data_IF_944943019379
#
_entry.id   IF_944943019379
#
_cell.length_a   1.000
_cell.length_b   1.000
_cell.length_c   1.000
_cell.angle_alpha   90.00
_cell.angle_beta   90.00
_cell.angle_gamma   90.00
#
_symmetry.space_group_name_H-M   'P 1'
#
loop_
_entity.id
_entity.type
_entity.pdbx_description
1 polymer ?
#
# COMPACT_ATOMS: atom_id res chain seq x y z
N UNK A 1 7.48 -67.56 16.85
CA UNK A 1 7.07 -66.16 17.61
C UNK A 1 7.16 -65.15 16.22
N UNK A 2 6.56 -64.03 15.96
CA UNK A 2 6.91 -63.74 14.25
C UNK A 2 6.42 -62.05 15.12
N UNK A 3 7.97 -61.31 15.46
CA UNK A 3 8.00 -59.81 15.77
C UNK A 3 7.57 -59.09 14.50
N UNK A 4 6.16 -58.37 14.75
CA UNK A 4 5.89 -57.35 14.16
C UNK A 4 6.47 -55.99 14.01
N UNK A 5 7.54 -55.52 13.37
CA UNK A 5 7.80 -54.12 13.57
C UNK A 5 6.95 -53.34 12.94
N UNK A 6 6.77 -52.54 13.80
CA UNK A 6 5.48 -51.03 13.51
C UNK A 6 6.42 -50.17 13.15
N UNK A 7 6.29 -49.61 11.77
CA UNK A 7 6.94 -48.84 11.19
C UNK A 7 6.01 -47.54 11.20
N UNK A 8 6.44 -47.02 12.07
CA UNK A 8 5.37 -45.54 12.20
C UNK A 8 5.94 -44.41 11.10
N UNK A 9 5.56 -44.44 10.22
CA UNK A 9 6.19 -43.49 9.15
C UNK A 9 5.14 -41.76 9.32
N UNK A 10 6.27 -41.49 10.65
CA UNK A 10 5.76 -39.82 10.30
C UNK A 10 5.41 -39.15 9.23
N UNK A 11 4.12 -39.22 8.90
CA UNK A 11 4.30 -37.74 7.49
C UNK A 11 4.57 -36.35 8.11
N UNK A 12 5.42 -35.86 8.12
CA UNK A 12 5.86 -34.32 8.54
C UNK A 12 5.18 -33.60 7.28
N UNK A 13 4.37 -32.92 7.92
CA UNK A 13 3.58 -32.33 7.15
C UNK A 13 4.16 -30.62 7.33
N UNK A 14 5.24 -30.23 6.78
CA UNK A 14 5.53 -28.83 6.06
C UNK A 14 4.16 -28.39 5.99
N UNK A 15 4.00 -27.27 6.91
CA UNK A 15 3.03 -26.28 6.35
C UNK A 15 4.00 -25.15 5.57
N UNK A 16 3.73 -25.27 4.45
CA UNK A 16 4.38 -24.41 3.75
C UNK A 16 3.41 -23.17 4.32
N UNK A 17 4.17 -21.94 4.78
CA UNK A 17 3.69 -20.38 5.01
C UNK A 17 3.71 -20.20 3.65
N UNK A 18 2.68 -20.11 2.95
CA UNK A 18 2.21 -19.53 1.47
C UNK A 18 2.38 -17.78 2.17
N UNK A 19 3.20 -16.77 1.51
CA UNK A 19 3.23 -15.82 1.08
C UNK A 19 1.44 -15.20 1.10
N UNK A 20 0.86 -14.20 1.87
CA UNK A 20 -0.42 -13.98 1.88
C UNK A 20 -0.50 -12.36 2.02
N UNK A 21 0.59 -11.73 2.31
CA UNK A 21 0.05 -10.40 2.31
C UNK A 21 1.81 -9.95 2.03
N UNK A 22 1.86 -8.49 1.55
CA UNK A 22 2.82 -7.47 1.43
C UNK A 22 2.68 -6.59 2.14
N UNK A 23 3.67 -6.27 3.06
CA UNK A 23 3.62 -4.91 3.75
C UNK A 23 4.81 -3.94 3.25
N UNK A 24 4.30 -2.98 3.35
CA UNK A 24 5.47 -1.58 2.79
C UNK A 24 5.36 -0.76 4.42
N UNK A 25 6.36 -0.97 4.79
CA UNK A 25 7.11 -0.44 6.46
C UNK A 25 6.86 1.12 5.95
N UNK A 26 6.82 2.16 7.10
CA UNK A 26 6.83 3.00 6.43
C UNK A 26 7.59 3.81 7.55
N UNK A 27 8.21 2.86 8.62
CA UNK A 27 9.06 3.28 9.27
C UNK A 27 10.62 3.40 8.71
N UNK A 28 11.57 3.65 10.12
CA UNK A 28 13.16 3.95 9.39
C UNK A 28 13.71 2.66 8.59
N UNK A 29 12.78 1.48 8.50
CA UNK A 29 13.63 0.32 7.48
C UNK A 29 13.44 0.91 6.37
N UNK A 30 11.85 1.74 6.13
CA UNK A 30 12.38 1.98 4.48
C UNK A 30 13.01 3.16 3.79
N UNK A 31 13.49 2.51 2.78
CA UNK A 31 14.48 3.25 1.97
C UNK A 31 14.03 4.29 1.15
N UNK A 32 12.71 4.14 0.74
CA UNK A 32 12.04 5.27 0.18
C UNK A 32 10.21 5.67 0.32
N UNK A 33 10.12 6.44 1.23
CA UNK A 33 8.82 6.50 1.78
C UNK A 33 7.92 6.94 0.62
N UNK A 34 8.43 8.02 -0.51
CA UNK A 34 7.69 8.59 -1.28
C UNK A 34 7.12 7.51 -2.76
N UNK A 35 8.38 6.51 -2.42
CA UNK A 35 8.28 5.94 -3.62
C UNK A 35 7.21 4.45 -3.06
N UNK A 36 6.96 4.40 -1.68
CA UNK A 36 6.47 3.31 -1.27
C UNK A 36 4.82 4.17 -1.16
N UNK A 37 4.38 4.82 -1.32
CA UNK A 37 2.77 5.43 -1.55
C UNK A 37 2.65 5.36 -3.19
N UNK A 38 3.80 5.68 -4.03
CA UNK A 38 3.69 5.35 -5.41
C UNK A 38 3.14 4.30 -5.57
N UNK A 39 3.87 3.13 -5.09
CA UNK A 39 3.55 1.36 -5.00
C UNK A 39 2.16 1.18 -4.84
N UNK A 40 1.92 2.07 -3.24
CA UNK A 40 0.30 1.40 -2.77
C UNK A 40 -0.62 2.22 -3.90
N UNK A 41 -0.27 3.28 -4.30
CA UNK A 41 -1.74 4.10 -5.32
C UNK A 41 -1.35 3.05 -6.59
N UNK A 42 -0.33 2.50 -7.67
CA UNK A 42 -0.03 1.64 -8.63
C UNK A 42 -0.69 0.47 -8.19
N UNK A 43 -0.93 -0.25 -6.85
CA UNK A 43 -1.60 -1.24 -6.60
C UNK A 43 -3.28 -0.84 -7.05
N UNK A 44 -3.48 0.50 -6.10
CA UNK A 44 -5.08 0.61 -6.53
C UNK A 44 -5.67 0.86 -7.70
N UNK A 45 -4.24 1.22 -8.44
CA UNK A 45 -5.10 1.96 -10.11
C UNK A 45 -5.26 0.17 -10.45
N UNK A 46 -5.22 -1.12 -10.31
CA UNK A 46 -4.90 -2.83 -10.55
C UNK A 46 -5.82 -3.16 -9.63
N UNK A 47 -6.94 -2.51 -9.26
CA UNK A 47 -8.05 -3.30 -8.64
C UNK A 47 -6.99 -3.75 -7.24
N UNK A 48 -6.31 -4.05 -6.78
CA UNK A 48 -5.78 -4.43 -5.34
C UNK A 48 -6.36 -3.81 -4.16
N UNK A 49 -6.78 -3.52 -3.42
CA UNK A 49 -7.12 -3.09 -1.96
C UNK A 49 -5.96 -2.70 -1.17
N UNK A 50 -5.79 -1.85 -0.77
CA UNK A 50 -4.92 -1.65 0.01
C UNK A 50 -5.32 -1.08 1.59
N UNK A 51 -4.86 -1.76 2.57
CA UNK A 51 -5.40 -1.57 3.95
C UNK A 51 -3.71 -0.57 4.63
N UNK A 52 -4.16 0.96 4.73
CA UNK A 52 -3.38 1.34 5.39
C UNK A 52 -3.71 1.55 7.16
N UNK A 53 -2.43 1.09 7.42
CA UNK A 53 -2.71 0.62 8.78
C UNK A 53 -1.36 2.20 9.83
N UNK A 54 -2.35 3.45 10.15
CA UNK A 54 -2.53 4.22 10.60
C UNK A 54 -1.87 4.07 11.95
N UNK A 55 -0.52 4.62 12.41
CA UNK A 55 0.06 4.93 13.26
C UNK A 55 1.31 3.32 13.34
N UNK A 56 0.74 2.63 12.83
CA UNK A 56 1.63 0.98 13.04
C UNK A 56 2.47 1.23 12.36
N UNK A 57 4.03 1.18 12.93
CA UNK A 57 5.25 0.93 12.06
C UNK A 57 5.04 2.72 11.08
N UNK A 58 4.87 3.91 11.64
CA UNK A 58 4.74 4.88 10.62
C UNK A 58 3.66 4.71 9.44
N UNK A 59 2.69 4.02 9.69
CA UNK A 59 1.51 4.13 8.31
C UNK A 59 1.80 3.25 7.60
N UNK A 60 1.78 1.94 8.16
CA UNK A 60 2.04 0.71 7.06
C UNK A 60 1.19 0.54 6.06
N UNK A 61 1.57 0.07 4.77
CA UNK A 61 0.55 -0.14 3.87
C UNK A 61 0.62 -1.74 3.85
N UNK A 62 -0.39 -2.50 4.15
CA UNK A 62 -0.63 -3.57 3.81
C UNK A 62 -1.94 -4.33 2.90
N UNK A 63 -1.29 -5.24 1.78
CA UNK A 63 -2.54 -6.10 0.53
C UNK A 63 -1.89 -6.79 0.27
N UNK A 64 -2.78 -7.68 -0.32
CA UNK A 64 -2.54 -9.19 -0.82
C UNK A 64 -1.40 -9.23 -1.60
N UNK A 65 -0.67 -10.60 -1.44
CA UNK A 65 0.46 -10.73 -1.59
C UNK A 65 0.25 -10.90 -3.83
N UNK A 66 1.20 -10.16 -4.53
CA UNK A 66 1.69 -10.23 -5.96
C UNK A 66 2.52 -10.65 -5.82
N UNK A 67 3.60 -11.34 -6.99
CA UNK A 67 4.69 -11.23 -7.53
C UNK A 67 4.54 -9.66 -8.39
N UNK A 68 3.82 -9.27 -8.68
CA UNK A 68 3.99 -8.08 -9.74
C UNK A 68 4.05 -6.72 -8.58
N UNK A 69 3.55 -6.84 -7.54
CA UNK A 69 3.70 -6.10 -6.51
C UNK A 69 4.81 -5.65 -5.88
N UNK A 70 5.47 -7.52 -5.42
CA UNK A 70 7.28 -7.21 -4.97
C UNK A 70 7.95 -7.24 -6.03
N UNK A 71 7.67 -7.72 -7.12
CA UNK A 71 8.68 -6.99 -8.53
C UNK A 71 8.46 -5.45 -8.14
N UNK A 72 7.19 -4.60 -8.71
CA UNK A 72 7.44 -3.40 -8.23
C UNK A 72 7.86 -2.40 -7.01
N UNK A 73 7.78 -3.22 -5.86
CA UNK A 73 8.73 -2.62 -4.79
C UNK A 73 10.26 -2.71 -5.12
N UNK A 74 10.68 -3.66 -5.52
CA UNK A 74 12.33 -4.09 -5.83
C UNK A 74 12.53 -2.88 -7.09
N UNK A 75 11.83 -2.58 -8.26
CA UNK A 75 12.05 -2.09 -9.18
C UNK A 75 12.16 -0.20 -8.82
N UNK A 76 11.11 -0.41 -7.59
CA UNK A 76 11.64 1.76 -7.39
C UNK A 76 12.27 1.38 -6.42
N UNK A 77 12.77 0.54 -5.93
CA UNK A 77 13.86 0.64 -4.46
C UNK A 77 13.03 1.06 -2.83
N UNK A 78 11.85 -0.14 -2.95
CA UNK A 78 10.92 -0.16 -2.11
C UNK A 78 11.41 -1.12 -1.17
N UNK A 79 11.25 -0.83 0.63
CA UNK A 79 11.37 -1.81 1.70
C UNK A 79 10.03 -2.28 1.13
N UNK A 80 9.70 -3.94 1.26
CA UNK A 80 8.75 -4.58 1.51
C UNK A 80 8.51 -5.50 2.43
N UNK A 81 8.03 -6.26 3.24
CA UNK A 81 7.72 -7.16 3.95
C UNK A 81 6.97 -8.76 3.15
N UNK A 82 7.15 -9.34 3.14
CA UNK A 82 6.14 -10.84 2.54
C UNK A 82 5.48 -11.68 3.95
N UNK A 83 4.48 -11.64 4.45
CA UNK A 83 4.30 -12.27 5.95
C UNK A 83 3.15 -12.94 5.14
N UNK A 84 3.30 -14.14 6.45
CA UNK A 84 1.66 -15.36 6.45
C UNK A 84 0.42 -14.54 6.94
N UNK A 85 -0.36 -15.18 6.61
CA UNK A 85 -1.71 -14.97 7.03
C UNK A 85 -2.05 -14.62 8.26
N UNK A 86 -1.94 -15.71 9.39
CA UNK A 86 -1.59 -15.62 10.70
C UNK A 86 -0.71 -14.35 11.63
N UNK A 87 0.33 -13.42 10.52
CA UNK A 87 1.00 -12.63 10.66
C UNK A 87 0.22 -11.25 10.20
N UNK A 88 -0.23 -11.35 9.16
CA UNK A 88 -1.52 -10.26 8.91
C UNK A 88 -3.00 -10.24 9.61
N UNK A 89 -3.36 -11.36 9.97
CA UNK A 89 -4.17 -11.33 11.32
C UNK A 89 -4.03 -10.44 13.30
N UNK A 90 -2.63 -11.28 13.01
CA UNK A 90 -1.92 -10.66 14.39
C UNK A 90 -2.13 -9.51 14.09
N UNK A 91 -1.14 -8.97 12.78
CA UNK A 91 -1.04 -7.26 12.87
C UNK A 91 -2.29 -6.37 13.33
N UNK A 92 -3.53 -6.89 12.50
CA UNK A 92 -4.84 -6.09 12.33
C UNK A 92 -5.54 -6.49 13.59
N UNK A 93 -5.63 -7.39 14.42
CA UNK A 93 -6.22 -7.67 15.97
C UNK A 93 -5.11 -6.43 16.79
N UNK A 94 -4.34 -6.36 16.82
CA UNK A 94 -2.98 -5.43 17.36
C UNK A 94 -3.91 -3.68 16.96
N UNK A 95 -3.59 -3.95 15.76
CA UNK A 95 -4.59 -2.40 15.21
C UNK A 95 -5.61 -2.13 16.20
N UNK A 96 -6.67 -3.11 15.95
CA UNK A 96 -7.70 -2.84 16.42
C UNK A 96 -8.02 -2.84 18.10
N UNK A 97 -7.11 -2.80 18.73
CA UNK A 97 -7.14 -2.91 20.09
C UNK A 97 -7.27 -1.85 20.54
N UNK A 98 -8.47 -1.16 21.40
CA UNK A 98 -8.71 0.14 21.86
C UNK A 98 -7.66 0.75 22.47
N UNK A 99 -7.20 0.03 23.07
CA UNK A 99 -5.86 0.95 24.25
C UNK A 99 -4.59 1.05 23.03
N UNK A 100 -4.64 1.24 21.92
CA UNK A 100 -3.67 1.81 21.11
C UNK A 100 -4.13 3.03 20.35
N UNK A 101 -3.23 3.99 20.04
CA UNK A 101 -3.79 4.57 19.28
C UNK A 101 -3.36 4.40 17.62
N UNK A 102 -4.06 3.01 17.18
CA UNK A 102 -3.85 3.16 15.75
C UNK A 102 -5.14 2.88 15.04
N UNK A 103 -5.25 2.76 13.42
CA UNK A 103 -6.90 2.32 13.55
C UNK A 103 -6.16 1.66 11.45
N UNK A 104 -6.87 1.10 10.85
CA UNK A 104 -7.00 -0.21 9.70
C UNK A 104 -7.91 0.90 8.81
N UNK A 105 -7.50 1.70 7.57
CA UNK A 105 -8.31 1.83 6.66
C UNK A 105 -8.12 0.99 5.38
N UNK A 106 -9.60 0.80 4.78
CA UNK A 106 -9.09 0.09 3.30
C UNK A 106 -9.48 1.57 2.37
N UNK A 107 -8.39 1.01 1.70
CA UNK A 107 -8.52 1.94 0.25
C UNK A 107 -8.55 0.93 -0.85
N UNK A 108 -9.94 1.62 -1.96
CA UNK A 108 -10.50 0.34 -2.82
C UNK A 108 -9.84 0.79 -3.89
N UNK A 109 -9.76 2.25 -4.34
CA UNK A 109 -9.27 2.82 -5.36
C UNK A 109 -8.38 4.20 -5.60
N UNK A 110 -7.61 3.85 -6.52
CA UNK A 110 -6.82 5.04 -7.00
C UNK A 110 -7.76 6.68 -6.98
N UNK A 111 -7.12 7.53 -6.54
CA UNK A 111 -8.12 8.65 -6.60
C UNK A 111 -7.56 9.40 -7.83
N UNK A 112 -7.81 9.94 -8.53
CA UNK A 112 -7.69 11.18 -9.90
C UNK A 112 -7.42 12.64 -9.11
N UNK A 113 -5.69 12.63 -9.09
CA UNK A 113 -5.19 13.58 -8.58
C UNK A 113 -5.31 14.90 -9.50
N UNK A 114 -5.78 16.06 -9.17
CA UNK A 114 -5.63 17.28 -9.83
C UNK A 114 -4.77 18.46 -8.90
N UNK A 115 -3.63 18.95 -9.65
CA UNK A 115 -2.83 19.91 -8.84
C UNK A 115 -3.07 21.42 -9.49
N UNK A 116 -3.61 22.21 -8.87
CA UNK A 116 -3.68 23.72 -9.44
C UNK A 116 -2.12 24.02 -9.22
N UNK A 117 -2.20 25.13 -10.28
CA UNK A 117 -0.53 25.80 -11.06
C UNK A 117 -1.09 26.69 -11.12
N UNK A 118 -0.65 28.35 -11.65
CA UNK A 118 -0.97 29.41 -11.27
C UNK A 118 0.28 29.70 -12.76
N UNK A 119 -0.88 30.48 -13.50
CA UNK A 119 -0.87 30.40 -15.15
C UNK A 119 1.33 30.88 -15.46
N UNK A 120 0.97 31.80 -14.20
CA UNK A 120 2.46 32.43 -14.39
C UNK A 120 4.14 31.53 -13.67
N UNK A 121 3.79 30.40 -12.59
CA UNK A 121 4.70 29.47 -12.02
C UNK A 121 5.19 28.44 -12.92
N UNK A 122 6.45 28.48 -12.66
CA UNK A 122 7.00 27.61 -13.65
C UNK A 122 7.00 25.83 -13.03
N UNK A 123 6.24 24.50 -13.26
CA UNK A 123 5.77 23.46 -12.94
C UNK A 123 7.15 23.08 -11.85
N UNK A 124 8.03 23.59 -12.25
CA UNK A 124 8.95 23.13 -10.81
C UNK A 124 9.20 23.20 -9.60
N UNK A 125 8.35 24.76 -9.70
CA UNK A 125 8.13 25.70 -8.42
C UNK A 125 7.61 25.27 -7.25
N UNK A 126 6.67 24.41 -7.47
CA UNK A 126 5.49 23.20 -7.00
C UNK A 126 6.04 22.10 -6.30
N UNK A 127 6.53 21.97 -4.82
CA UNK A 127 6.78 20.95 -4.13
C UNK A 127 5.89 19.73 -4.35
N UNK A 128 4.23 19.99 -4.48
CA UNK A 128 3.23 18.85 -4.76
C UNK A 128 3.63 17.97 -6.07
N UNK A 129 4.00 18.80 -7.07
CA UNK A 129 4.02 18.32 -8.57
C UNK A 129 5.65 17.39 -8.07
N UNK A 130 5.94 17.79 -7.82
CA UNK A 130 7.80 17.19 -7.72
C UNK A 130 8.00 15.72 -6.89
N UNK A 131 7.10 15.76 -5.57
CA UNK A 131 7.24 14.71 -4.90
C UNK A 131 6.19 13.76 -5.74
N UNK A 132 4.83 14.16 -6.36
CA UNK A 132 4.33 13.25 -7.09
C UNK A 132 4.86 12.56 -8.17
N UNK A 133 5.47 13.26 -9.04
CA UNK A 133 6.26 12.80 -10.23
C UNK A 133 7.49 11.76 -9.25
N UNK A 134 8.02 12.42 -8.30
CA UNK A 134 8.92 11.32 -7.76
C UNK A 134 8.69 10.35 -7.62
N UNK A 135 7.23 10.08 -6.56
CA UNK A 135 6.47 8.68 -6.43
C UNK A 135 5.94 8.45 -7.44
N UNK A 136 6.04 8.27 -8.90
CA UNK A 136 4.92 7.96 -10.09
C UNK A 136 3.88 7.77 -9.66
N UNK A 137 2.91 8.99 -9.02
CA UNK A 137 2.01 8.51 -8.84
C UNK A 137 1.32 10.02 -9.88
N UNK A 138 0.34 9.58 -11.17
CA UNK A 138 -0.06 10.58 -12.26
C UNK A 138 -1.01 11.28 -11.43
N UNK A 139 -1.23 12.73 -11.61
CA UNK A 139 -1.73 13.79 -11.62
C UNK A 139 -1.92 14.77 -13.13
N UNK A 140 -3.42 15.41 -12.79
CA UNK A 140 -3.15 16.39 -13.97
C UNK A 140 -3.20 17.61 -13.43
N UNK A 141 -2.62 19.06 -14.26
CA UNK A 141 -2.04 20.04 -13.84
C UNK A 141 -3.60 21.14 -13.89
N UNK A 142 -4.33 21.46 -13.83
CA UNK A 142 -5.33 22.32 -13.24
C UNK A 142 -4.62 23.98 -13.54
N UNK A 143 -5.47 24.67 -14.25
CA UNK A 143 -5.64 26.39 -14.04
C UNK A 143 -6.92 26.84 -13.82
N UNK A 144 -6.61 27.89 -13.74
CA UNK A 144 -7.94 28.94 -13.08
C UNK A 144 -8.85 28.84 -13.93
N UNK A 145 -8.84 28.23 -15.16
CA UNK A 145 -10.38 28.62 -15.70
C UNK A 145 -11.05 26.53 -15.70
N UNK A 146 -10.04 25.98 -15.71
CA UNK A 146 -10.38 24.48 -15.10
C UNK A 146 -10.95 24.62 -13.83
N UNK A 147 -10.70 25.61 -12.50
CA UNK A 147 -11.36 25.18 -11.51
C UNK A 147 -12.39 25.83 -11.35
N UNK A 148 -12.55 27.16 -11.94
CA UNK A 148 -13.70 27.83 -11.93
C UNK A 148 -15.10 27.34 -12.67
N UNK A 149 -14.72 26.25 -13.86
CA UNK A 149 -15.53 25.24 -14.25
C UNK A 149 -16.06 24.06 -13.21
N UNK A 150 -14.91 23.52 -12.73
CA UNK A 150 -15.40 22.83 -11.36
C UNK A 150 -15.98 23.07 -10.35
N UNK A 151 -15.85 23.80 -9.77
CA UNK A 151 -16.70 25.00 -8.78
C UNK A 151 -18.05 24.93 -9.01
N UNK A 152 -18.32 25.25 -10.13
CA UNK A 152 -19.80 25.58 -11.45
C UNK A 152 -20.36 24.42 -11.35
N UNK A 153 -20.05 23.42 -11.60
CA UNK A 153 -20.72 22.04 -11.23
C UNK A 153 -21.11 21.79 -10.51
N UNK A 154 -22.77 21.02 -10.24
CA UNK A 154 -23.38 20.73 -8.52
C UNK A 154 -22.13 19.73 -8.81
N UNK A 155 -21.75 19.22 -7.42
CA UNK A 155 -21.59 18.12 -6.73
C UNK A 155 -22.49 16.74 -6.51
N UNK A 156 -22.58 16.62 -7.59
CA UNK A 156 -23.02 15.01 -7.57
C UNK A 156 -22.37 14.10 -6.16
N UNK A 157 -23.35 13.75 -5.23
CA UNK A 157 -22.75 13.21 -3.88
C UNK A 157 -23.65 11.55 -3.81
N UNK A 158 -23.29 11.19 -4.70
CA UNK A 158 -23.64 9.86 -4.47
C UNK A 158 -23.49 8.81 -3.31
#
# INVERSE_FOLDING_TARGET
>A
MKRAALVLFSIFFIAHAQASYILLPMDEVQKNHLKAYGVAYWSLQRDVEVTWLLNYRGGTFMMKYADAIERECKLRGVTCEVIADGQSSAILSHVADPGVNMDAVKLQKAPKIAVYSPKNKLPWDDAVTLVLTYAEIPYDVVYDEEVKLLLKKPQIVD
#
